data_IF_176943297138
#
_entry.id   IF_176943297138
#
_cell.length_a   1.000
_cell.length_b   1.000
_cell.length_c   1.000
_cell.angle_alpha   90.00
_cell.angle_beta   90.00
_cell.angle_gamma   90.00
#
_symmetry.space_group_name_H-M   'P 1'
#
loop_
_entity.id
_entity.type
_entity.pdbx_description
1 polymer ?
#
# COMPACT_ATOMS: atom_id res chain seq x y z
N UNK A 1 12.57 -13.72 4.24
CA UNK A 1 12.01 -13.37 3.55
C UNK A 1 13.86 -12.52 3.38
N UNK A 2 14.17 -12.73 1.94
CA UNK A 2 15.30 -12.26 1.56
C UNK A 2 15.34 -10.91 1.00
N UNK A 3 15.03 -10.08 1.78
CA UNK A 3 14.93 -8.36 1.45
C UNK A 3 13.77 -7.83 1.01
N UNK A 4 12.95 -8.25 0.94
CA UNK A 4 11.59 -8.51 0.93
C UNK A 4 10.75 -7.16 1.90
N UNK A 5 10.19 -6.13 1.38
CA UNK A 5 9.23 -5.20 2.41
C UNK A 5 8.31 -5.45 2.31
N UNK A 6 7.51 -5.64 3.67
CA UNK A 6 6.04 -5.57 4.17
C UNK A 6 4.83 -4.57 3.49
N UNK A 7 3.94 -4.41 2.80
CA UNK A 7 3.05 -2.91 2.71
C UNK A 7 3.14 -2.18 4.03
N UNK A 8 3.27 -2.48 5.39
CA UNK A 8 3.52 -1.89 6.55
C UNK A 8 4.32 -0.67 6.36
N UNK A 9 5.62 -1.48 6.02
CA UNK A 9 6.95 -0.72 5.98
C UNK A 9 6.86 0.45 4.60
N UNK A 10 5.82 0.11 3.43
CA UNK A 10 5.80 0.58 2.41
C UNK A 10 5.05 2.00 2.66
N UNK A 11 4.17 1.66 3.78
CA UNK A 11 2.71 2.86 4.31
C UNK A 11 3.43 3.83 5.10
N UNK A 12 4.27 3.30 6.15
CA UNK A 12 5.13 4.06 6.91
C UNK A 12 5.61 5.15 6.20
N UNK A 13 6.72 4.80 5.40
CA UNK A 13 7.52 5.22 4.60
C UNK A 13 6.79 6.50 3.61
N UNK A 14 5.58 6.05 3.25
CA UNK A 14 4.73 6.60 2.05
C UNK A 14 4.08 8.14 3.07
N UNK A 15 3.79 7.53 4.43
CA UNK A 15 3.09 8.35 5.19
C UNK A 15 4.59 9.82 5.52
N UNK A 16 5.32 8.90 6.07
CA UNK A 16 6.79 9.71 6.56
C UNK A 16 7.37 10.80 5.37
N UNK A 17 7.18 10.29 4.39
CA UNK A 17 7.87 10.74 3.34
C UNK A 17 6.96 11.80 2.66
N UNK A 18 5.48 12.26 2.57
CA UNK A 18 4.41 13.15 2.97
C UNK A 18 4.07 12.69 1.51
N UNK A 19 3.95 11.43 1.03
CA UNK A 19 3.76 11.10 -0.49
C UNK A 19 2.10 11.50 -0.36
N UNK A 20 1.22 11.50 -1.85
CA UNK A 20 0.22 11.41 -2.57
C UNK A 20 -0.58 10.09 -2.59
N UNK A 21 0.06 9.18 -3.42
CA UNK A 21 -0.10 7.92 -3.72
C UNK A 21 0.98 7.04 -3.80
N UNK A 22 0.40 6.15 -2.93
CA UNK A 22 1.45 4.64 -2.84
C UNK A 22 0.85 3.64 -3.92
N UNK A 23 1.90 3.26 -4.76
CA UNK A 23 1.48 1.66 -5.18
C UNK A 23 2.41 0.68 -5.07
N UNK A 24 1.87 -0.53 -4.36
CA UNK A 24 2.15 -1.74 -4.10
C UNK A 24 2.26 -2.65 -5.37
N UNK A 25 3.64 -3.39 -5.73
CA UNK A 25 3.54 -4.10 -6.62
C UNK A 25 4.86 -5.31 -6.31
N UNK A 26 5.30 -6.00 -7.00
CA UNK A 26 5.89 -7.22 -6.70
C UNK A 26 5.38 -8.11 -5.72
N UNK A 27 3.95 -8.51 -5.92
CA UNK A 27 3.57 -9.24 -5.38
C UNK A 27 3.74 -10.92 -5.41
N UNK A 28 3.81 -11.81 -4.36
CA UNK A 28 4.36 -13.34 -4.04
C UNK A 28 3.52 -13.73 -5.35
N UNK A 29 4.27 -14.91 -6.75
CA UNK A 29 3.48 -15.00 -7.47
C UNK A 29 2.96 -15.94 -7.32
N UNK A 30 2.85 -16.75 -6.34
CA UNK A 30 2.18 -17.55 -5.97
C UNK A 30 0.34 -17.15 -5.39
N UNK A 31 0.36 -16.02 -4.57
CA UNK A 31 -0.89 -15.23 -4.69
C UNK A 31 -1.71 -15.65 -5.70
N UNK A 32 -2.96 -15.75 -5.24
CA UNK A 32 -4.06 -15.57 -5.97
C UNK A 32 -5.20 -14.17 -6.18
N UNK A 33 -5.45 -13.52 -6.87
CA UNK A 33 -6.07 -12.54 -7.05
C UNK A 33 -7.11 -11.82 -5.87
N UNK A 34 -7.93 -12.96 -5.52
CA UNK A 34 -8.33 -12.90 -3.93
C UNK A 34 -7.61 -12.57 -2.59
N UNK A 35 -6.65 -13.19 -3.00
CA UNK A 35 -5.14 -12.70 -1.71
C UNK A 35 -4.88 -11.23 -2.02
N UNK A 36 -4.24 -10.91 -3.33
CA UNK A 36 -3.85 -9.61 -4.12
C UNK A 36 -5.07 -9.12 -3.15
N UNK A 37 -6.03 -8.71 -3.57
CA UNK A 37 -7.05 -7.86 -3.11
C UNK A 37 -7.60 -7.75 -1.33
N UNK A 38 -6.88 -9.13 -1.09
CA UNK A 38 -6.74 -9.07 0.77
C UNK A 38 -5.87 -8.33 1.26
N UNK A 39 -4.69 -8.04 0.98
CA UNK A 39 -3.46 -7.84 0.93
C UNK A 39 -3.58 -6.01 0.81
N UNK A 40 -3.87 -5.36 -0.54
CA UNK A 40 -4.81 -4.29 -0.58
C UNK A 40 -5.54 -3.65 0.97
N UNK A 41 -6.84 -4.05 1.24
CA UNK A 41 -7.75 -4.33 1.89
C UNK A 41 -6.64 -4.03 3.55
N UNK A 42 -5.95 -4.90 3.83
CA UNK A 42 -5.20 -4.72 5.08
C UNK A 42 -4.10 -3.89 4.71
N UNK A 43 -3.74 -3.79 3.72
CA UNK A 43 -3.05 -2.26 4.18
C UNK A 43 -3.05 -1.45 3.69
N UNK A 44 -4.51 -0.86 3.52
CA UNK A 44 -5.67 0.02 3.75
C UNK A 44 -5.81 0.53 5.08
N UNK A 45 -6.09 -0.56 5.65
CA UNK A 45 -6.82 -0.73 7.36
C UNK A 45 -5.66 0.05 8.46
N UNK A 46 -3.90 -1.01 7.56
CA UNK A 46 -3.27 -0.48 8.40
C UNK A 46 -2.68 0.99 8.29
N UNK A 47 -3.08 1.39 6.95
CA UNK A 47 -2.80 2.79 6.89
C UNK A 47 -3.55 4.07 7.82
N UNK A 48 -4.69 3.36 7.68
CA UNK A 48 -5.43 3.92 8.34
C UNK A 48 -5.30 4.45 9.32
N UNK A 49 -5.13 3.12 10.98
CA UNK A 49 -4.67 3.09 11.71
C UNK A 49 -3.70 3.95 12.15
N UNK A 50 -2.51 3.89 11.46
CA UNK A 50 -1.28 4.51 11.71
C UNK A 50 -1.39 5.99 11.39
N UNK A 51 -2.09 6.55 10.15
CA UNK A 51 -2.33 8.02 10.33
C UNK A 51 -3.38 8.43 11.26
N UNK A 52 -3.95 7.73 11.40
CA UNK A 52 -5.00 8.16 13.21
C UNK A 52 -4.39 8.24 14.23
N UNK A 53 -3.10 7.45 14.20
CA UNK A 53 -2.08 7.08 15.67
C UNK A 53 -1.28 8.62 15.56
N UNK A 54 -0.98 8.77 14.40
CA UNK A 54 0.10 10.22 14.42
C UNK A 54 -0.69 11.30 14.01
N UNK A 55 -1.81 11.27 13.97
CA UNK A 55 -3.21 12.30 13.90
C UNK A 55 -2.56 13.38 12.55
N UNK A 56 -2.67 11.89 11.29
CA UNK A 56 -2.19 12.79 10.11
C UNK A 56 -3.97 12.97 9.15
N UNK A 57 -4.12 14.41 8.86
CA UNK A 57 -5.66 14.20 8.61
C UNK A 57 -5.59 13.78 6.44
N UNK A 58 -4.53 13.87 6.11
CA UNK A 58 -4.43 13.41 4.83
C UNK A 58 -3.96 11.94 4.30
N UNK A 59 -4.65 10.87 4.53
CA UNK A 59 -4.23 9.80 4.11
C UNK A 59 -3.68 9.80 2.38
N UNK A 60 -2.91 8.91 2.21
CA UNK A 60 -2.27 8.74 0.94
C UNK A 60 -3.42 7.93 0.60
N UNK A 61 -3.55 7.73 -0.86
CA UNK A 61 -4.03 6.78 -1.50
C UNK A 61 -2.85 5.62 -1.73
N UNK A 62 -3.15 4.11 -1.68
CA UNK A 62 -2.99 2.99 -1.99
C UNK A 62 -3.54 2.30 -2.72
N UNK A 63 -2.80 2.02 -3.67
CA UNK A 63 -3.30 0.96 -4.87
C UNK A 63 -2.44 0.15 -4.92
N UNK A 64 -2.82 -1.47 -5.65
CA UNK A 64 -1.81 -1.93 -5.45
C UNK A 64 -2.05 -2.12 -7.42
N UNK A 65 -0.58 -2.54 -7.68
CA UNK A 65 -0.31 -2.53 -9.69
C UNK A 65 -0.66 -4.55 -9.65
N UNK A 66 -1.74 -4.16 -10.63
CA UNK A 66 -2.15 -5.30 -11.57
C UNK A 66 -1.04 -5.21 -13.28
N UNK A 67 -1.32 -6.65 -13.71
CA UNK A 67 -0.66 -6.21 -14.93
C UNK A 67 -1.35 -5.90 -15.86
N UNK A 68 -0.68 -4.95 -16.90
CA UNK A 68 -1.12 -3.81 -17.58
C UNK A 68 -2.31 -2.93 -16.98
N UNK A 69 -2.22 -2.97 -15.73
CA UNK A 69 -3.03 -1.88 -15.11
C UNK A 69 -2.11 -0.78 -15.45
N UNK A 70 -3.32 0.48 -15.30
CA UNK A 70 -2.96 1.95 -16.26
C UNK A 70 -3.40 2.89 -14.39
N UNK A 71 -2.38 3.57 -13.82
CA UNK A 71 -2.74 4.32 -12.55
C UNK A 71 -2.74 5.48 -12.88
N UNK A 72 -3.81 6.15 -13.47
CA UNK A 72 -3.44 7.94 -13.23
C UNK A 72 -2.94 8.46 -12.30
N UNK A 73 -2.21 9.46 -11.98
CA UNK A 73 -2.05 10.47 -11.56
C UNK A 73 -2.05 11.56 -11.70
N UNK A 74 -3.39 12.04 -10.65
CA UNK A 74 -3.99 13.46 -10.31
C UNK A 74 -3.19 14.12 -9.65
#
# INVERSE_FOLDING_TARGET
EWGHSSSNIGIELAVEANIKHLVLFHHEPSSHDVEIHKKLIDARSYRDIYCLNIGKKELPKVSIAIENGVIGLD
#
